data_IF_976557084010
#
_entry.id   IF_976557084010
#
_cell.length_a   1.000
_cell.length_b   1.000
_cell.length_c   1.000
_cell.angle_alpha   90.00
_cell.angle_beta   90.00
_cell.angle_gamma   90.00
#
_symmetry.space_group_name_H-M   'P 1'
#
loop_
_entity.id
_entity.type
_entity.pdbx_description
1 polymer ?
#
# COMPACT_ATOMS: atom_id res chain seq x y z
N UNK A 1 -36.33 -3.32 4.90
CA UNK A 1 -35.20 -3.87 3.86
C UNK A 1 -33.86 -4.44 4.99
N UNK A 2 -33.16 -5.53 4.91
CA UNK A 2 -32.12 -6.00 5.32
C UNK A 2 -30.94 -5.20 4.94
N UNK A 3 -29.80 -4.24 6.27
CA UNK A 3 -29.15 -3.46 5.72
C UNK A 3 -27.77 -4.38 5.59
N UNK A 4 -27.92 -4.74 4.24
CA UNK A 4 -26.60 -5.12 3.90
C UNK A 4 -25.50 -5.17 4.59
N UNK A 5 -24.45 -5.86 4.04
CA UNK A 5 -22.93 -5.70 5.13
C UNK A 5 -21.87 -4.59 4.12
N UNK A 6 -22.82 -4.52 3.23
CA UNK A 6 -21.78 -2.83 1.94
C UNK A 6 -22.93 -1.79 2.52
N UNK A 7 -23.80 -1.70 3.14
CA UNK A 7 -24.58 -0.34 2.72
C UNK A 7 -24.64 -0.15 4.55
N UNK A 8 -23.85 -0.67 5.56
CA UNK A 8 -23.85 0.73 6.99
C UNK A 8 -22.20 0.60 7.09
N UNK A 9 -22.13 2.07 6.84
CA UNK A 9 -21.10 2.56 7.67
C UNK A 9 -20.68 2.12 8.67
N UNK A 10 -19.01 1.99 8.88
CA UNK A 10 -18.43 1.55 9.77
C UNK A 10 -17.35 2.45 10.63
N UNK A 11 -16.64 2.30 11.66
CA UNK A 11 -15.73 3.03 12.22
C UNK A 11 -14.66 2.11 11.54
N UNK A 12 -13.63 2.95 10.74
CA UNK A 12 -12.50 2.18 10.53
C UNK A 12 -11.47 1.76 11.45
N UNK A 13 -11.22 0.43 10.72
CA UNK A 13 -10.02 -0.10 11.69
C UNK A 13 -9.01 0.73 11.75
N UNK A 14 -7.75 0.26 12.83
CA UNK A 14 -6.44 0.89 13.17
C UNK A 14 -5.75 0.18 11.67
N UNK A 15 -4.68 0.94 11.42
CA UNK A 15 -3.54 0.61 10.13
C UNK A 15 -2.83 0.23 10.46
N UNK A 16 -2.32 -0.29 11.93
CA UNK A 16 -1.20 -0.80 12.14
C UNK A 16 -0.57 -2.13 12.38
N UNK A 17 -1.81 -2.89 11.63
CA UNK A 17 -1.80 -4.05 11.95
C UNK A 17 -1.73 -4.45 10.63
N UNK A 18 -2.17 -3.91 9.12
CA UNK A 18 -1.53 -4.13 8.03
C UNK A 18 -0.17 -3.83 7.56
N UNK A 19 0.13 -2.92 8.16
CA UNK A 19 1.02 -1.73 7.87
C UNK A 19 2.54 -2.76 8.36
N UNK A 20 2.46 -3.37 9.44
CA UNK A 20 3.64 -4.03 10.24
C UNK A 20 3.41 -5.88 9.27
N UNK A 21 2.17 -5.85 8.86
CA UNK A 21 2.28 -7.09 7.61
C UNK A 21 2.93 -6.58 6.86
N UNK A 22 2.95 -5.92 6.01
CA UNK A 22 3.25 -5.69 4.74
C UNK A 22 4.61 -5.32 5.12
N UNK A 23 5.25 -4.62 5.97
CA UNK A 23 6.84 -4.26 6.55
C UNK A 23 7.55 -5.64 6.60
N UNK A 24 6.75 -6.71 7.05
CA UNK A 24 7.40 -8.36 7.10
C UNK A 24 7.69 -8.80 5.76
N UNK A 25 6.78 -8.66 4.80
CA UNK A 25 6.72 -9.37 3.50
C UNK A 25 7.93 -8.24 2.78
N UNK A 26 7.75 -6.82 3.10
CA UNK A 26 9.59 -6.18 2.46
C UNK A 26 10.51 -6.70 3.65
N UNK A 27 10.60 -7.36 4.60
CA UNK A 27 12.01 -7.70 5.16
C UNK A 27 12.14 -9.08 5.14
N UNK A 28 10.90 -9.82 4.52
CA UNK A 28 11.47 -11.29 4.20
C UNK A 28 11.97 -11.33 2.41
N UNK A 29 11.39 -10.33 1.87
CA UNK A 29 11.70 -10.44 -0.01
C UNK A 29 13.45 -10.30 0.57
N UNK A 30 13.94 -9.60 1.62
CA UNK A 30 15.59 -9.32 1.33
C UNK A 30 16.37 -10.63 1.74
N UNK A 31 16.30 -11.61 2.51
CA UNK A 31 16.96 -12.96 2.42
C UNK A 31 16.33 -13.98 1.06
N UNK A 32 15.42 -13.47 0.42
CA UNK A 32 14.46 -14.51 -0.83
C UNK A 32 16.09 -13.65 -1.73
N UNK A 33 15.41 -12.58 -2.47
CA UNK A 33 16.56 -11.71 -3.40
C UNK A 33 18.12 -12.12 -3.11
N UNK A 34 18.73 -11.97 -1.90
CA UNK A 34 20.16 -12.80 -1.43
C UNK A 34 20.65 -13.92 -1.80
N UNK A 35 19.04 -14.99 -1.88
CA UNK A 35 19.35 -16.32 -2.06
C UNK A 35 19.43 -16.52 -3.46
N UNK A 36 18.47 -15.77 -4.03
CA UNK A 36 18.00 -16.29 -5.28
C UNK A 36 18.98 -15.52 -6.36
N UNK A 37 19.80 -14.49 -5.65
CA UNK A 37 21.11 -13.37 -6.75
C UNK A 37 20.31 -12.24 -7.30
N UNK A 38 19.28 -11.89 -6.98
CA UNK A 38 18.23 -10.63 -7.81
C UNK A 38 19.07 -9.81 -7.63
N UNK A 39 18.33 -8.76 -8.22
CA UNK A 39 19.53 -7.08 -8.26
C UNK A 39 18.48 -7.05 -6.95
N UNK A 40 19.36 -6.55 -5.58
CA UNK A 40 19.19 -6.05 -4.55
C UNK A 40 18.60 -4.23 -4.89
N UNK A 41 19.24 -3.64 -5.92
CA UNK A 41 18.77 -2.68 -6.09
C UNK A 41 17.36 -2.47 -6.19
N UNK A 42 16.81 -3.87 -6.70
CA UNK A 42 14.84 -3.87 -7.38
C UNK A 42 14.16 -4.05 -5.65
N UNK A 43 14.73 -4.57 -4.76
CA UNK A 43 14.54 -4.57 -3.07
C UNK A 43 14.30 -3.34 -2.99
N UNK A 44 15.57 -2.62 -2.90
CA UNK A 44 16.08 -1.49 -2.51
C UNK A 44 15.08 -0.29 -2.60
N UNK A 45 14.45 -0.16 -3.89
CA UNK A 45 13.37 0.76 -4.80
C UNK A 45 11.85 -0.30 -4.21
N UNK A 46 11.69 -1.03 -4.16
CA UNK A 46 10.59 -1.50 -4.10
C UNK A 46 10.31 -1.40 -2.25
N UNK A 47 10.86 -1.33 -1.54
CA UNK A 47 11.25 -0.83 -0.05
C UNK A 47 10.72 0.62 0.09
N UNK A 48 11.77 1.64 -0.56
CA UNK A 48 11.93 2.70 -0.49
C UNK A 48 10.65 3.48 -1.20
N UNK A 49 9.52 2.49 -2.09
CA UNK A 49 8.52 2.88 -3.33
C UNK A 49 7.48 2.63 -1.76
N UNK A 50 7.58 1.67 -1.88
CA UNK A 50 6.65 1.15 -0.30
C UNK A 50 6.27 1.95 1.23
N UNK A 51 7.79 2.33 1.84
CA UNK A 51 7.95 3.83 2.64
C UNK A 51 7.15 4.65 2.46
N UNK A 52 7.04 5.52 1.29
CA UNK A 52 6.98 6.89 0.89
C UNK A 52 5.33 6.73 0.35
N UNK A 53 5.31 5.63 0.07
CA UNK A 53 3.51 4.77 0.03
C UNK A 53 2.50 5.46 1.34
N UNK A 54 3.40 5.01 2.72
CA UNK A 54 3.29 4.83 3.79
C UNK A 54 3.40 5.96 4.38
N UNK A 55 4.06 6.83 3.88
CA UNK A 55 4.21 8.64 4.86
C UNK A 55 3.94 9.66 4.09
N UNK A 56 3.33 9.14 2.50
CA UNK A 56 1.92 9.58 2.39
C UNK A 56 0.87 9.23 2.61
N UNK A 57 0.47 8.37 2.99
CA UNK A 57 -0.68 7.68 4.16
C UNK A 57 -0.77 8.54 4.95
N UNK A 58 0.14 8.41 6.05
CA UNK A 58 0.34 9.26 7.12
C UNK A 58 -0.01 10.52 7.24
N UNK A 59 0.74 11.28 5.96
CA UNK A 59 0.74 12.47 5.83
C UNK A 59 -0.94 13.04 5.17
N UNK A 60 -1.46 12.60 4.74
CA UNK A 60 -3.28 12.34 4.15
C UNK A 60 -4.17 11.93 5.25
N UNK A 61 -3.53 10.67 6.36
CA UNK A 61 -4.57 11.06 7.42
C UNK A 61 -4.48 12.01 8.54
N UNK A 62 -3.55 13.26 8.15
CA UNK A 62 -3.30 13.95 9.47
C UNK A 62 -4.29 15.23 8.35
N UNK A 63 -4.87 14.93 7.63
CA UNK A 63 -5.57 15.99 6.97
C UNK A 63 -7.58 16.18 7.02
N UNK A 64 -7.22 14.78 8.20
CA UNK A 64 -8.65 14.31 8.62
C UNK A 64 -9.99 14.13 7.73
N UNK A 65 -10.30 13.07 7.74
CA UNK A 65 -11.94 12.83 7.30
C UNK A 65 -12.58 13.18 8.06
N UNK A 66 -13.30 14.25 8.35
CA UNK A 66 -14.55 15.04 8.51
C UNK A 66 -15.54 15.36 8.04
N UNK A 67 -16.58 14.42 8.32
CA UNK A 67 -17.62 14.72 7.16
C UNK A 67 -18.28 15.73 7.23
N UNK A 68 -17.97 17.04 7.62
CA UNK A 68 -18.23 18.37 7.16
C UNK A 68 -17.42 19.19 6.04
N UNK A 69 -16.18 18.23 5.55
CA UNK A 69 -15.44 18.58 4.41
C UNK A 69 -14.96 18.04 3.48
N UNK A 70 -15.74 18.13 2.54
CA UNK A 70 -15.98 16.85 1.19
C UNK A 70 -14.72 17.55 0.73
N UNK A 71 -14.27 18.97 0.57
CA UNK A 71 -12.66 18.78 -0.16
C UNK A 71 -11.45 18.19 0.39
N UNK A 72 -11.93 18.31 1.56
CA UNK A 72 -10.42 17.04 2.19
C UNK A 72 -11.01 15.48 2.08
N UNK A 73 -11.96 14.85 1.95
CA UNK A 73 -12.32 14.07 1.56
C UNK A 73 -11.75 13.38 0.08
N UNK A 74 -12.17 14.58 -0.80
CA UNK A 74 -11.58 14.95 -1.97
C UNK A 74 -10.18 14.42 -2.52
N UNK A 75 -9.32 15.36 -1.55
CA UNK A 75 -8.08 15.42 -1.51
C UNK A 75 -7.27 14.37 -0.92
N UNK A 76 -8.12 13.34 0.25
CA UNK A 76 -7.10 12.30 0.67
C UNK A 76 -7.93 11.24 -0.08
N UNK A 77 -8.56 10.99 -0.83
CA UNK A 77 -9.27 10.30 -2.52
C UNK A 77 -8.04 10.15 -3.23
N UNK A 78 -8.36 11.50 -4.02
CA UNK A 78 -6.90 11.77 -5.16
C UNK A 78 -5.84 11.35 -4.78
N UNK A 79 -5.06 12.09 -3.66
CA UNK A 79 -4.07 11.10 -3.36
C UNK A 79 -3.64 10.04 -2.75
N UNK A 80 -4.59 9.18 -2.37
CA UNK A 80 -4.71 7.43 -2.46
C UNK A 80 -5.09 7.13 -3.72
N UNK A 81 -5.34 7.54 -4.88
CA UNK A 81 -5.04 7.37 -6.01
C UNK A 81 -3.74 7.57 -6.98
N UNK A 82 -3.25 8.87 -6.54
CA UNK A 82 -2.37 8.90 -6.61
C UNK A 82 -0.51 8.23 -6.75
N UNK A 83 -0.93 7.82 -5.32
CA UNK A 83 -0.19 6.73 -4.58
C UNK A 83 0.48 6.05 -6.09
N UNK A 84 -0.47 4.96 -6.25
CA UNK A 84 -0.58 3.67 -7.47
C UNK A 84 -0.06 4.39 -8.47
N UNK A 85 -0.33 5.49 -9.42
CA UNK A 85 -0.16 5.80 -10.63
C UNK A 85 1.37 6.36 -10.46
N UNK A 86 2.38 7.43 -9.51
CA UNK A 86 3.51 7.35 -8.86
C UNK A 86 4.16 5.70 -9.23
N UNK A 87 3.80 5.02 -8.37
CA UNK A 87 4.70 3.86 -7.84
C UNK A 87 4.87 3.24 -9.30
N UNK A 88 3.97 3.48 -10.44
CA UNK A 88 4.06 3.09 -11.52
C UNK A 88 4.56 3.47 -12.77
N UNK A 89 4.67 4.59 -12.30
CA UNK A 89 5.34 5.28 -12.79
C UNK A 89 6.86 5.66 -12.71
N UNK A 90 7.43 5.14 -11.79
CA UNK A 90 8.52 5.24 -11.18
C UNK A 90 9.39 3.60 -11.46
N UNK A 91 8.47 2.80 -11.52
CA UNK A 91 8.38 1.31 -11.84
C UNK A 91 8.57 1.38 -13.00
N UNK A 92 8.39 2.05 -14.10
CA UNK A 92 8.50 1.95 -15.67
C UNK A 92 9.25 2.83 -15.89
N UNK A 93 9.40 3.80 -15.69
CA UNK A 93 10.97 4.27 -15.73
C UNK A 93 12.38 3.64 -15.27
N UNK A 94 12.17 2.71 -13.98
CA UNK A 94 13.19 1.68 -14.02
C UNK A 94 13.64 0.84 -14.70
N UNK A 95 12.55 0.00 -15.11
CA UNK A 95 11.80 -0.87 -16.46
C UNK A 95 12.77 -0.44 -17.56
N UNK A 96 12.50 0.66 -18.02
CA UNK A 96 13.16 1.02 -19.44
C UNK A 96 14.45 1.20 -19.13
N UNK A 97 15.61 1.19 -17.99
CA UNK A 97 17.02 1.31 -17.91
C UNK A 97 17.33 -0.29 -17.42
N UNK A 98 16.64 -1.19 -16.19
CA UNK A 98 17.16 -2.25 -16.36
C UNK A 98 15.76 -2.81 -15.46
N UNK A 99 15.19 -3.52 -16.61
CA UNK A 99 14.01 -4.27 -16.46
C UNK A 99 13.84 -5.45 -15.24
N UNK A 100 15.16 -5.99 -14.88
CA UNK A 100 15.25 -6.67 -13.75
C UNK A 100 15.29 -5.87 -12.39
N UNK A 101 15.61 -4.81 -12.73
CA UNK A 101 15.59 -3.75 -11.22
C UNK A 101 14.01 -3.75 -11.22
N UNK A 102 13.44 -2.89 -12.20
CA UNK A 102 12.04 -2.64 -12.12
C UNK A 102 10.89 -3.40 -12.23
N UNK A 103 11.12 -4.86 -12.55
CA UNK A 103 10.14 -5.96 -12.09
C UNK A 103 10.43 -6.19 -10.55
N UNK A 104 11.56 -6.65 -10.27
CA UNK A 104 12.07 -6.41 -8.75
C UNK A 104 11.75 -5.67 -7.64
N UNK A 105 11.33 -4.36 -8.03
CA UNK A 105 10.95 -3.65 -7.66
C UNK A 105 9.86 -3.39 -7.67
N UNK A 106 8.48 -3.66 -8.85
CA UNK A 106 7.30 -4.17 -9.16
C UNK A 106 6.85 -5.43 -8.03
N UNK A 107 7.60 -6.23 -8.00
CA UNK A 107 7.15 -7.42 -7.57
C UNK A 107 6.96 -7.38 -5.55
N UNK A 108 8.21 -6.86 -5.38
CA UNK A 108 8.27 -6.29 -3.40
C UNK A 108 7.08 -5.18 -3.04
N UNK A 109 6.93 -4.04 -4.34
CA UNK A 109 5.99 -2.99 -3.56
C UNK A 109 4.44 -3.91 -4.03
N UNK A 110 4.28 -4.81 -4.73
CA UNK A 110 2.77 -5.23 -5.51
C UNK A 110 2.94 -6.49 -4.06
N UNK A 111 3.57 -7.27 -4.04
CA UNK A 111 3.06 -8.01 -2.59
C UNK A 111 2.97 -7.41 -1.56
N UNK A 112 3.64 -6.68 -1.08
CA UNK A 112 3.36 -5.64 0.21
C UNK A 112 2.27 -4.91 0.23
N UNK A 113 1.74 -4.65 -0.98
CA UNK A 113 0.47 -3.49 -1.49
C UNK A 113 -0.84 -4.48 -0.61
N UNK A 114 -0.65 -5.57 -1.26
CA UNK A 114 -1.86 -6.57 -1.66
C UNK A 114 -2.25 -7.13 -0.41
N UNK A 115 -1.33 -7.43 0.26
CA UNK A 115 -1.44 -7.89 1.88
C UNK A 115 -1.78 -7.46 2.35
N UNK A 116 -1.05 -6.00 2.88
CA UNK A 116 -1.86 -4.62 3.22
C UNK A 116 -3.19 -4.50 3.08
N UNK A 117 -3.76 -4.27 1.89
CA UNK A 117 -5.38 -4.29 1.42
C UNK A 117 -5.52 -5.78 1.86
N UNK A 118 -5.44 -6.56 1.76
CA UNK A 118 -6.05 -8.08 2.33
C UNK A 118 -6.63 -7.70 3.30
N UNK A 119 -5.39 -7.59 4.62
CA UNK A 119 -5.49 -7.64 5.64
C UNK A 119 -6.62 -6.04 6.43
N UNK A 120 -6.29 -5.16 5.64
CA UNK A 120 -7.15 -4.31 5.67
C UNK A 120 -9.09 -4.41 5.41
N UNK A 121 -9.36 -5.10 4.51
CA UNK A 121 -9.93 -5.99 3.89
C UNK A 121 -10.65 -6.56 4.63
N UNK A 122 -9.84 -7.81 5.39
CA UNK A 122 -10.30 -8.10 6.19
C UNK A 122 -10.83 -7.95 7.48
N UNK A 123 -10.28 -6.89 7.74
CA UNK A 123 -10.40 -6.59 9.64
C UNK A 123 -11.77 -5.75 9.09
N UNK A 124 -11.99 -4.77 8.17
CA UNK A 124 -13.15 -3.75 8.19
C UNK A 124 -14.36 -5.02 7.96
N UNK A 125 -14.22 -6.39 7.23
CA UNK A 125 -15.39 -6.97 7.48
C UNK A 125 -15.24 -8.25 8.12
N UNK A 126 -14.29 -8.55 8.95
CA UNK A 126 -14.31 -9.61 10.12
C UNK A 126 -14.96 -8.92 11.25
N UNK A 127 -14.88 -7.49 11.53
CA UNK A 127 -15.41 -7.46 12.66
C UNK A 127 -17.10 -7.55 13.02
N UNK A 128 -17.81 -8.38 11.85
CA UNK A 128 -19.60 -8.29 11.62
C UNK A 128 -19.50 -10.27 12.16
N UNK A 129 -18.90 -10.39 13.21
CA UNK A 129 -18.98 -11.63 14.09
C UNK A 129 -20.04 -11.14 15.27
#
# INVERSE_FOLDING_TARGET
MRANAFSTPRPLPGRLLPAIAASAVVALALPVFLIAGWPLAGWALGAALWAGAQVLTALLSRLGLGAGNLARSGVVGVGMMFRAVAVMVVVIAVAAGNAEVGLAAALVYALAYTLELGISLASYFGTAR
#
